data_IF_723201478402
#
_entry.id   IF_723201478402
#
_cell.length_a   1.000
_cell.length_b   1.000
_cell.length_c   1.000
_cell.angle_alpha   90.00
_cell.angle_beta   90.00
_cell.angle_gamma   90.00
#
_symmetry.space_group_name_H-M   'P 1'
#
loop_
_entity.id
_entity.type
_entity.pdbx_description
1 polymer ?
#
# COMPACT_ATOMS: atom_id res chain seq x y z
N UNK A 1 15.87 -8.02 -5.40
CA UNK A 1 15.52 -6.55 -5.60
C UNK A 1 14.20 -6.14 -5.07
N UNK A 2 14.04 -5.00 -4.39
CA UNK A 2 12.75 -4.56 -3.61
C UNK A 2 12.78 -2.93 -3.03
N UNK A 3 11.60 -2.75 -3.09
CA UNK A 3 11.93 -1.87 -2.07
C UNK A 3 10.54 -0.26 -2.64
N UNK A 4 10.92 1.07 -2.64
CA UNK A 4 10.60 2.53 -2.57
C UNK A 4 10.62 2.66 -4.68
N UNK A 5 12.37 2.43 -4.64
CA UNK A 5 12.53 2.88 -6.36
C UNK A 5 12.03 2.04 -6.85
N UNK A 6 11.36 2.39 -8.28
CA UNK A 6 11.19 2.49 -9.52
C UNK A 6 12.56 1.87 -10.04
N UNK A 7 13.00 0.63 -10.21
CA UNK A 7 14.30 0.54 -11.32
C UNK A 7 13.93 1.15 -12.76
N UNK A 8 14.84 2.39 -13.02
CA UNK A 8 14.96 1.92 -14.37
C UNK A 8 15.65 1.13 -15.28
N UNK A 9 14.91 0.87 -16.43
CA UNK A 9 15.82 -0.04 -17.26
C UNK A 9 17.42 -0.25 -17.55
N UNK A 10 17.71 1.04 -17.59
CA UNK A 10 18.89 0.77 -17.79
C UNK A 10 19.68 1.16 -16.25
N UNK A 11 19.13 0.88 -15.43
CA UNK A 11 19.90 0.30 -14.35
C UNK A 11 19.56 -0.86 -14.06
N UNK A 12 18.50 -1.65 -14.26
CA UNK A 12 18.15 -2.75 -14.36
C UNK A 12 19.69 -3.89 -15.24
N UNK A 13 19.49 -3.30 -16.47
CA UNK A 13 20.69 -4.01 -17.45
C UNK A 13 21.77 -3.49 -16.75
N UNK A 14 22.37 -2.72 -15.75
CA UNK A 14 23.88 -2.68 -15.58
C UNK A 14 24.07 -3.96 -14.46
N UNK A 15 23.02 -4.57 -13.74
CA UNK A 15 23.12 -5.89 -12.95
C UNK A 15 23.68 -7.33 -13.47
N UNK A 16 25.00 -7.32 -13.19
CA UNK A 16 26.09 -8.37 -14.05
C UNK A 16 25.65 -9.58 -13.07
N UNK A 17 24.34 -10.29 -12.47
CA UNK A 17 24.52 -11.27 -12.00
C UNK A 17 22.96 -11.22 -12.04
N UNK A 18 21.97 -12.64 -12.04
CA UNK A 18 21.08 -13.10 -11.87
C UNK A 18 19.91 -12.58 -10.92
N UNK A 19 19.18 -11.59 -11.37
CA UNK A 19 18.12 -11.51 -9.88
C UNK A 19 16.67 -11.22 -10.26
N UNK A 20 15.97 -11.35 -9.39
CA UNK A 20 14.55 -11.51 -9.62
C UNK A 20 13.80 -9.81 -8.83
N UNK A 21 12.94 -9.41 -9.25
CA UNK A 21 12.73 -8.10 -8.64
C UNK A 21 11.24 -8.60 -8.04
N UNK A 22 10.81 -7.70 -6.78
CA UNK A 22 9.77 -8.66 -5.86
C UNK A 22 9.48 -7.23 -4.95
N UNK A 23 8.17 -6.84 -5.04
CA UNK A 23 6.87 -6.20 -4.61
C UNK A 23 7.83 -4.53 -5.57
N UNK A 24 7.83 -4.80 -6.51
CA UNK A 24 8.08 -3.62 -6.94
C UNK A 24 7.33 -3.39 -8.62
N UNK A 25 7.00 -1.84 -9.24
CA UNK A 25 6.12 -1.62 -9.80
C UNK A 25 7.09 -1.47 -11.22
N UNK A 26 6.47 -2.34 -12.28
CA UNK A 26 7.39 -2.63 -13.35
C UNK A 26 6.34 -1.58 -14.25
N UNK A 27 6.57 0.10 -14.31
CA UNK A 27 6.13 1.26 -14.83
C UNK A 27 6.39 0.79 -16.18
N UNK A 28 5.54 0.65 -17.15
CA UNK A 28 5.71 0.21 -18.59
C UNK A 28 5.40 -0.88 -19.28
N UNK A 29 4.75 -1.00 -20.47
CA UNK A 29 4.66 -2.25 -21.53
C UNK A 29 5.97 -2.74 -21.27
N UNK A 30 7.22 -2.17 -21.44
CA UNK A 30 8.31 -2.16 -22.11
C UNK A 30 9.00 -3.12 -21.36
N UNK A 31 8.64 -3.41 -20.23
CA UNK A 31 9.79 -4.23 -18.78
C UNK A 31 8.91 -5.78 -18.97
N UNK A 32 7.46 -5.96 -19.40
CA UNK A 32 7.19 -6.85 -19.17
C UNK A 32 7.26 -8.62 -19.24
N UNK A 33 8.48 -8.25 -19.97
CA UNK A 33 9.00 -9.15 -20.65
C UNK A 33 10.70 -9.52 -20.43
N UNK A 34 11.21 -9.17 -19.70
CA UNK A 34 12.52 -8.46 -19.63
C UNK A 34 13.14 -9.22 -18.55
N UNK A 35 12.62 -9.17 -17.39
CA UNK A 35 12.81 -9.75 -15.82
C UNK A 35 12.04 -10.85 -15.38
N UNK A 36 11.90 -11.29 -14.69
CA UNK A 36 10.91 -11.95 -13.58
C UNK A 36 10.68 -11.09 -12.42
N UNK A 37 9.64 -11.50 -12.13
CA UNK A 37 9.08 -10.62 -10.51
C UNK A 37 8.15 -11.19 -9.99
N UNK A 38 8.19 -10.99 -8.11
CA UNK A 38 6.97 -11.36 -7.82
C UNK A 38 6.59 -10.45 -7.29
N UNK A 39 5.02 -10.45 -7.29
CA UNK A 39 4.06 -8.90 -6.35
C UNK A 39 2.98 -8.99 -6.41
N UNK A 40 1.91 -8.06 -5.61
CA UNK A 40 0.81 -8.58 -5.72
C UNK A 40 -0.32 -8.25 -6.82
N UNK A 41 -1.18 -7.42 -7.01
CA UNK A 41 -1.86 -6.65 -7.65
C UNK A 41 -2.55 -5.54 -6.68
N UNK A 42 -1.33 -4.72 -6.51
CA UNK A 42 -1.76 -2.89 -5.73
C UNK A 42 -2.55 -2.40 -6.08
N UNK A 43 -3.08 -2.56 -7.88
CA UNK A 43 -3.93 -1.23 -7.90
C UNK A 43 -5.23 -2.51 -7.48
N UNK A 44 -5.71 -3.69 -7.97
CA UNK A 44 -6.87 -4.47 -7.45
C UNK A 44 -6.99 -4.34 -5.67
N UNK A 45 -5.97 -5.05 -5.45
CA UNK A 45 -6.28 -4.73 -3.59
C UNK A 45 -6.19 -3.73 -2.98
N UNK A 46 -5.97 -2.86 -3.82
CA UNK A 46 -6.16 -0.44 -2.90
C UNK A 46 -7.54 -0.84 -3.78
N UNK A 47 -7.72 -1.00 -5.05
CA UNK A 47 -9.48 -0.91 -4.88
C UNK A 47 -10.61 -1.54 -3.89
N UNK A 48 -10.16 -2.68 -3.69
CA UNK A 48 -10.72 -3.62 -2.88
C UNK A 48 -10.81 -3.47 -1.72
N UNK A 49 -9.76 -2.78 -0.84
CA UNK A 49 -9.92 -2.09 0.07
C UNK A 49 -10.66 -1.11 -0.04
N UNK A 50 -10.52 -0.14 -0.59
CA UNK A 50 -11.39 1.07 -0.59
C UNK A 50 -12.93 0.93 -0.88
N UNK A 51 -12.92 -0.22 -1.52
CA UNK A 51 -14.48 -0.86 -1.93
C UNK A 51 -15.35 -1.22 -0.29
N UNK A 52 -14.02 -1.85 0.40
CA UNK A 52 -14.72 -2.68 2.00
C UNK A 52 -14.81 -1.23 2.63
N UNK A 53 -14.17 -0.31 2.29
CA UNK A 53 -14.48 0.97 3.16
C UNK A 53 -15.77 1.37 2.91
N UNK A 54 -15.97 1.87 1.27
CA UNK A 54 -17.46 2.26 1.17
C UNK A 54 -18.86 1.50 1.34
N UNK A 55 -18.47 0.08 1.61
CA UNK A 55 -19.12 -0.81 1.82
C UNK A 55 -19.96 -0.79 3.17
N UNK A 56 -19.06 -0.08 4.18
CA UNK A 56 -19.37 0.10 5.13
C UNK A 56 -20.01 1.35 5.43
N UNK A 57 -19.74 1.96 4.31
CA UNK A 57 -20.84 3.30 4.93
C UNK A 57 -20.15 5.11 4.38
N UNK A 58 -18.53 4.38 4.39
CA UNK A 58 -17.61 5.63 4.34
C UNK A 58 -17.36 6.27 3.09
N UNK A 59 -17.94 7.90 2.53
CA UNK A 59 -17.57 8.26 1.73
C UNK A 59 -16.50 9.18 1.41
N UNK A 60 -16.05 9.93 2.79
CA UNK A 60 -15.01 10.71 3.17
C UNK A 60 -14.35 9.67 3.53
N UNK A 61 -13.29 9.04 2.42
CA UNK A 61 -11.85 8.18 2.60
C UNK A 61 -11.11 9.49 2.24
N UNK A 62 -10.12 9.98 3.34
CA UNK A 62 -8.93 9.99 3.06
C UNK A 62 -7.62 9.02 2.86
N UNK A 63 -6.74 9.42 1.86
CA UNK A 63 -5.93 8.54 2.16
C UNK A 63 -4.03 8.90 2.15
N UNK A 64 -4.01 7.88 3.27
CA UNK A 64 -2.53 8.68 3.41
C UNK A 64 -1.47 7.68 2.52
N UNK A 65 -0.95 8.31 1.46
CA UNK A 65 0.03 7.82 0.21
C UNK A 65 1.34 8.16 0.37
N UNK A 66 2.42 7.64 -0.55
CA UNK A 66 3.59 7.75 -1.07
C UNK A 66 3.98 9.46 -1.47
N UNK A 67 5.59 9.55 -1.99
CA UNK A 67 5.50 10.58 -2.34
C UNK A 67 4.86 11.10 -3.30
N UNK A 68 4.53 12.83 -4.10
CA UNK A 68 3.99 13.14 -4.72
C UNK A 68 4.45 12.50 -6.44
N UNK A 69 5.53 12.85 -6.12
CA UNK A 69 6.13 11.85 -7.92
C UNK A 69 6.64 10.59 -7.88
N UNK A 70 5.96 9.89 -6.94
CA UNK A 70 6.29 8.40 -6.97
C UNK A 70 5.60 7.33 -7.76
N UNK A 71 6.06 6.72 -8.56
CA UNK A 71 6.05 6.19 -9.44
C UNK A 71 5.75 4.46 -9.61
N UNK A 72 6.18 4.37 -7.89
CA UNK A 72 5.89 2.81 -7.25
C UNK A 72 4.83 2.17 -7.34
N UNK A 73 5.06 1.38 -6.20
CA UNK A 73 3.70 0.56 -5.22
C UNK A 73 2.79 1.46 -5.11
N UNK A 74 3.21 3.16 -4.54
CA UNK A 74 2.40 3.90 -3.77
C UNK A 74 1.46 4.63 -4.92
N UNK A 75 1.87 4.52 -6.27
CA UNK A 75 1.49 5.03 -7.09
C UNK A 75 -0.11 4.00 -7.48
N UNK A 76 0.52 2.64 -7.63
CA UNK A 76 -0.49 1.47 -8.05
C UNK A 76 -1.35 1.94 -6.77
N UNK A 77 -1.63 1.97 -5.42
CA UNK A 77 -2.38 1.87 -4.37
C UNK A 77 -3.22 3.19 -4.49
N UNK A 78 -2.33 4.21 -5.50
CA UNK A 78 -3.59 5.87 -5.30
C UNK A 78 -4.32 5.39 -6.43
N UNK A 79 -3.81 4.84 -6.91
CA UNK A 79 -4.41 4.39 -8.54
C UNK A 79 -6.23 3.45 -8.62
N UNK A 80 -5.37 2.34 -7.44
CA UNK A 80 -6.82 1.42 -7.14
C UNK A 80 -7.56 2.03 -5.86
N UNK A 81 -7.21 3.29 -5.11
CA UNK A 81 -8.17 3.94 -4.84
C UNK A 81 -8.92 4.60 -5.10
N UNK A 82 -8.50 5.91 -6.26
CA UNK A 82 -9.69 6.56 -6.93
C UNK A 82 -10.25 5.56 -8.08
N UNK A 83 -9.98 4.57 -8.66
CA UNK A 83 -10.43 3.34 -9.24
C UNK A 83 -11.90 3.14 -8.46
N UNK A 84 -11.40 2.76 -7.15
CA UNK A 84 -12.90 2.35 -6.28
C UNK A 84 -13.97 3.64 -6.06
N UNK A 85 -13.43 5.01 -6.14
CA UNK A 85 -14.34 5.84 -5.62
C UNK A 85 -14.79 6.04 -6.98
N UNK A 86 -14.41 6.36 -8.01
CA UNK A 86 -15.04 6.18 -9.52
C UNK A 86 -15.94 5.54 -9.56
N UNK A 87 -15.79 4.12 -9.49
CA UNK A 87 -16.90 2.88 -9.96
C UNK A 87 -18.13 2.82 -8.93
N UNK A 88 -18.05 3.70 -7.89
CA UNK A 88 -19.44 4.06 -6.80
C UNK A 88 -19.53 5.69 -7.01
N UNK A 89 -19.33 6.34 -7.89
CA UNK A 89 -19.53 7.78 -8.54
C UNK A 89 -19.11 8.66 -6.80
N UNK A 90 -18.41 8.84 -6.28
CA UNK A 90 -17.92 9.25 -5.63
C UNK A 90 -16.51 10.36 -5.78
N UNK A 91 -16.68 11.64 -5.73
CA UNK A 91 -15.76 12.58 -6.38
C UNK A 91 -14.03 12.56 -5.50
N UNK A 92 -13.51 12.33 -6.62
CA UNK A 92 -11.90 12.44 -5.48
C UNK A 92 -11.85 13.78 -5.32
N UNK A 93 -11.30 14.31 -4.14
CA UNK A 93 -11.10 14.72 -3.56
C UNK A 93 -9.31 14.97 -3.20
N UNK A 94 -8.52 16.02 -3.90
CA UNK A 94 -6.90 15.75 -3.30
C UNK A 94 -6.50 16.70 -2.01
N UNK A 95 -7.90 17.07 -1.34
CA UNK A 95 -7.48 17.62 0.15
C UNK A 95 -7.60 16.11 0.70
N UNK A 96 -8.07 15.16 0.36
CA UNK A 96 -8.01 13.68 0.72
C UNK A 96 -6.85 12.83 1.01
N UNK A 97 -6.17 13.49 -0.12
CA UNK A 97 -5.11 12.33 -0.18
C UNK A 97 -4.00 13.26 0.07
N UNK A 98 -2.99 12.90 0.68
CA UNK A 98 -1.97 12.79 1.65
C UNK A 98 -0.74 12.28 1.35
N UNK A 99 0.39 13.28 1.02
CA UNK A 99 1.55 12.51 0.34
C UNK A 99 2.51 12.49 1.67
N UNK A 100 3.79 11.64 1.54
CA UNK A 100 4.80 11.36 2.89
C UNK A 100 5.75 13.01 2.20
N UNK A 101 6.22 12.98 3.59
CA UNK A 101 7.44 13.35 3.82
C UNK A 101 9.06 13.33 3.12
N UNK A 102 9.52 13.79 2.15
CA UNK A 102 10.68 13.46 1.58
C UNK A 102 11.63 13.51 2.64
N UNK A 103 11.91 13.67 3.63
CA UNK A 103 12.57 14.23 4.79
C UNK A 103 12.55 12.95 5.97
N UNK A 104 11.47 12.80 5.97
CA UNK A 104 10.91 11.21 6.64
C UNK A 104 11.02 9.87 6.07
N UNK A 105 11.61 8.80 6.98
CA UNK A 105 11.91 7.71 6.68
C UNK A 105 10.37 6.99 5.89
N UNK A 106 10.39 6.14 4.54
CA UNK A 106 9.38 6.03 4.07
C UNK A 106 8.31 4.90 4.96
N UNK A 107 7.00 5.46 4.73
CA UNK A 107 6.77 4.58 5.03
C UNK A 107 6.37 4.16 6.41
N UNK A 108 6.98 4.87 7.33
CA UNK A 108 7.38 5.25 8.59
C UNK A 108 5.90 5.27 9.60
N UNK A 109 5.81 4.78 11.03
CA UNK A 109 4.83 5.48 11.74
C UNK A 109 4.33 6.87 11.96
N UNK A 110 5.98 7.80 11.94
CA UNK A 110 6.06 8.70 12.03
C UNK A 110 5.47 9.32 10.64
N UNK A 111 5.66 9.35 9.79
CA UNK A 111 4.82 9.49 8.51
C UNK A 111 3.49 9.66 8.33
N UNK A 112 2.96 8.72 9.23
CA UNK A 112 1.55 8.09 8.68
C UNK A 112 0.93 8.85 10.31
N UNK A 113 1.65 9.25 11.45
CA UNK A 113 1.72 10.32 12.26
C UNK A 113 1.07 11.90 11.78
N UNK A 114 1.82 12.27 11.17
CA UNK A 114 2.32 13.54 11.07
C UNK A 114 1.26 14.13 9.92
N UNK A 115 1.07 13.09 8.71
CA UNK A 115 0.27 13.17 7.72
C UNK A 115 -1.08 13.41 7.85
N UNK A 116 -1.92 12.48 8.98
CA UNK A 116 -3.05 12.77 9.88
C UNK A 116 -3.01 13.45 11.21
N UNK A 117 -1.78 14.29 11.54
CA UNK A 117 -2.07 14.95 12.55
C UNK A 117 -2.20 16.49 11.22
N UNK A 118 -1.60 16.82 10.39
CA UNK A 118 -1.98 17.93 8.99
C UNK A 118 -3.78 17.45 9.03
N UNK A 119 -3.57 16.76 8.52
CA UNK A 119 -5.22 16.35 7.74
C UNK A 119 -6.25 16.98 8.71
N UNK A 120 -5.86 16.86 10.04
CA UNK A 120 -7.07 17.31 11.56
C UNK A 120 -6.62 18.55 11.55
N UNK A 121 -5.28 19.04 11.67
CA UNK A 121 -5.19 20.71 11.72
C UNK A 121 -6.08 21.81 10.65
N UNK A 122 -5.98 21.02 9.54
CA UNK A 122 -6.27 21.41 8.27
C UNK A 122 -8.08 21.61 8.67
N UNK A 123 -8.87 20.74 9.47
CA UNK A 123 -9.73 20.44 9.32
C UNK A 123 -10.51 20.19 8.17
N UNK A 124 -9.75 18.99 7.74
CA UNK A 124 -10.31 18.19 6.55
C UNK A 124 -11.49 17.03 7.10
N UNK A 125 -13.09 17.25 6.29
CA UNK A 125 -13.42 16.55 7.18
C UNK A 125 -13.22 14.59 6.77
N UNK A 126 -13.20 13.91 6.62
CA UNK A 126 -13.41 12.63 7.03
C UNK A 126 -13.56 11.62 7.67
N UNK A 127 -14.21 10.55 7.12
CA UNK A 127 -14.77 9.41 8.47
C UNK A 127 -13.93 8.52 8.06
N UNK A 128 -12.95 8.19 7.37
CA UNK A 128 -12.41 7.27 7.11
C UNK A 128 -11.06 7.22 7.01
N UNK A 129 -9.83 6.68 6.88
CA UNK A 129 -8.12 6.90 6.24
C UNK A 129 -8.10 5.53 5.96
N UNK A 130 -7.55 5.70 4.58
CA UNK A 130 -6.35 4.44 3.85
C UNK A 130 -5.60 4.70 4.02
N UNK A 131 -4.48 4.16 4.67
CA UNK A 131 -2.90 4.14 5.05
C UNK A 131 -2.86 3.09 3.88
N UNK A 132 -1.60 3.29 3.18
CA UNK A 132 -0.92 2.22 1.86
C UNK A 132 -0.16 1.18 2.36
N UNK A 133 0.00 1.63 4.27
CA UNK A 133 0.91 0.41 4.92
C UNK A 133 0.25 0.37 6.07
N UNK A 134 0.47 -0.94 6.86
CA UNK A 134 0.22 -1.21 8.21
C UNK A 134 0.88 0.33 9.80
N UNK A 135 2.36 0.46 8.87
CA UNK A 135 2.97 1.08 9.86
C UNK A 135 2.50 2.64 9.27
N UNK A 136 2.01 3.35 8.38
CA UNK A 136 1.15 4.09 8.04
C UNK A 136 0.01 4.56 9.25
N UNK A 137 -0.85 3.37 9.03
CA UNK A 137 -1.85 3.48 9.58
C UNK A 137 -2.04 3.07 10.75
N UNK A 138 -1.34 2.59 11.59
CA UNK A 138 -0.59 2.79 12.87
C UNK A 138 -0.43 4.14 13.28
N UNK A 139 0.70 4.75 12.54
CA UNK A 139 0.67 6.50 12.95
C UNK A 139 -0.56 6.97 13.21
N UNK A 140 -1.31 6.84 12.26
CA UNK A 140 -2.54 7.68 11.86
C UNK A 140 -3.51 7.48 13.10
N UNK A 141 -4.03 6.23 13.78
CA UNK A 141 -4.51 5.90 14.86
C UNK A 141 -3.71 6.62 16.03
N UNK A 142 -2.74 6.65 15.88
CA UNK A 142 -1.96 7.30 17.01
C UNK A 142 -2.30 8.84 16.97
N UNK A 143 -1.80 9.43 15.83
CA UNK A 143 -2.32 10.70 15.63
C UNK A 143 -3.63 11.18 15.66
N UNK A 144 -4.52 10.16 15.49
CA UNK A 144 -6.39 10.33 16.30
C UNK A 144 -6.65 10.33 17.57
N UNK A 145 -5.80 9.06 18.21
CA UNK A 145 -5.92 9.35 19.94
C UNK A 145 -5.26 10.37 20.34
N UNK A 146 -4.19 10.78 19.68
CA UNK A 146 -3.64 12.23 20.49
C UNK A 146 -4.97 13.45 20.54
N UNK A 147 -5.29 13.50 19.34
CA UNK A 147 -6.81 14.44 18.87
C UNK A 147 -7.89 14.20 19.61
N UNK A 148 -7.53 13.07 20.40
CA UNK A 148 -8.87 13.19 20.80
C UNK A 148 -10.23 12.51 20.46
N UNK A 149 -9.78 11.60 19.35
CA UNK A 149 -10.59 11.05 18.52
C UNK A 149 -10.80 9.28 18.75
N UNK A 150 -12.07 8.89 18.50
CA UNK A 150 -12.09 7.25 18.88
C UNK A 150 -12.03 6.57 17.60
N UNK A 151 -10.92 5.13 17.64
CA UNK A 151 -10.93 5.13 16.17
C UNK A 151 -11.70 3.39 16.37
N UNK A 152 -12.97 2.75 15.90
CA UNK A 152 -13.23 3.02 14.57
C UNK A 152 -14.45 4.41 14.75
N UNK A 153 -15.03 4.45 16.59
CA UNK A 153 -15.84 5.53 16.21
C UNK A 153 -16.06 6.99 15.88
N UNK A 154 -15.03 7.67 15.41
CA UNK A 154 -15.36 8.38 15.03
C UNK A 154 -14.59 9.00 13.92
N UNK A 155 -13.45 7.81 13.70
CA UNK A 155 -12.41 7.86 12.44
C UNK A 155 -12.29 6.23 12.28
N UNK A 156 -12.84 5.54 10.85
CA UNK A 156 -12.16 4.06 10.81
C UNK A 156 -10.39 4.62 10.36
N UNK A 157 -9.74 3.46 10.23
CA UNK A 157 -8.76 3.59 10.11
C UNK A 157 -8.04 1.59 9.20
N UNK A 158 -7.65 1.48 7.62
CA UNK A 158 -7.43 0.74 7.13
C UNK A 158 -6.03 0.86 6.70
N UNK A 159 -5.19 -0.16 6.92
CA UNK A 159 -4.00 -0.56 6.19
C UNK A 159 -3.33 -1.45 5.46
N UNK A 160 -2.23 -1.26 4.28
CA UNK A 160 -2.02 -2.75 3.72
C UNK A 160 -0.53 -3.24 4.13
N UNK A 161 -0.22 -4.43 3.97
CA UNK A 161 0.39 -5.29 4.29
C UNK A 161 0.01 -6.73 5.20
N UNK A 162 -0.63 -6.61 6.15
CA UNK A 162 -1.79 -7.73 6.89
C UNK A 162 0.23 -7.88 7.93
N UNK A 163 0.63 -6.93 8.19
CA UNK A 163 1.77 -7.08 9.51
C UNK A 163 1.45 -7.83 10.60
N UNK A 164 2.38 -8.46 11.47
CA UNK A 164 1.99 -8.92 12.68
C UNK A 164 1.83 -8.08 13.60
N UNK A 165 2.31 -6.31 13.77
CA UNK A 165 2.14 -5.52 14.51
C UNK A 165 0.87 -4.84 14.21
N UNK A 166 0.36 -4.98 13.36
CA UNK A 166 -1.13 -4.61 12.71
C UNK A 166 -2.06 -5.70 13.40
N UNK A 167 -1.95 -6.94 13.37
CA UNK A 167 -3.06 -7.97 13.95
C UNK A 167 -3.04 -7.44 15.69
N UNK A 168 -1.98 -6.77 15.93
CA UNK A 168 -1.81 -6.95 17.93
C UNK A 168 -1.84 -6.06 18.19
N UNK A 169 -1.86 -4.98 17.67
CA UNK A 169 -2.46 -3.18 17.83
C UNK A 169 -3.62 -2.89 18.42
N UNK A 170 -3.79 -1.96 19.37
CA UNK A 170 -5.34 -1.65 19.90
C UNK A 170 -5.62 -0.57 19.21
N UNK A 171 -7.15 -0.26 18.61
CA UNK A 171 -7.50 -1.30 17.42
C UNK A 171 -6.57 -1.92 16.66
N UNK A 172 -6.81 -3.72 16.76
CA UNK A 172 -6.52 -4.14 15.67
C UNK A 172 -6.80 -3.18 14.20
N UNK A 173 -5.86 -3.34 13.30
CA UNK A 173 -6.15 -2.98 11.67
C UNK A 173 -6.92 -3.51 10.43
N UNK A 174 -7.22 -3.09 10.40
CA UNK A 174 -8.13 -3.97 8.91
C UNK A 174 -7.57 -3.15 8.03
N UNK A 175 -6.59 -4.32 7.72
CA UNK A 175 -5.51 -4.55 5.97
C UNK A 175 -5.69 -5.68 5.28
N UNK A 176 -5.07 -5.28 3.94
CA UNK A 176 -4.88 -6.41 2.95
C UNK A 176 -3.64 -7.33 3.59
N UNK A 177 -3.42 -8.50 3.79
CA UNK A 177 -2.64 -9.25 4.13
C UNK A 177 -2.17 -10.00 3.00
N UNK A 178 -0.90 -9.34 2.51
CA UNK A 178 -0.12 -10.00 1.50
C UNK A 178 0.91 -11.57 1.70
N UNK A 179 0.85 -12.25 0.93
CA UNK A 179 0.99 -13.61 1.06
C UNK A 179 2.34 -13.75 0.86
N UNK A 180 3.52 -12.66 2.09
CA UNK A 180 4.92 -12.64 2.34
C UNK A 180 5.37 -14.41 2.07
N UNK A 181 5.47 -15.11 2.86
CA UNK A 181 5.96 -16.04 2.39
C UNK A 181 6.02 -16.91 1.34
N UNK A 182 4.77 -16.79 0.67
CA UNK A 182 4.45 -17.25 -0.83
C UNK A 182 5.15 -17.05 -1.13
N UNK A 183 5.10 -15.50 -1.51
CA UNK A 183 6.19 -14.64 -2.43
C UNK A 183 7.58 -15.01 -2.22
N UNK A 184 7.73 -15.17 -1.08
CA UNK A 184 9.96 -15.04 -0.40
C UNK A 184 10.21 -16.27 -1.34
N UNK A 185 9.05 -17.21 -1.20
CA UNK A 185 9.21 -18.76 -1.50
C UNK A 185 10.04 -18.60 -3.03
N UNK A 186 8.41 -18.15 -3.99
CA UNK A 186 8.72 -17.49 -5.32
C UNK A 186 9.92 -17.50 -5.79
N UNK A 187 10.16 -15.81 -5.31
CA UNK A 187 11.46 -15.17 -5.19
C UNK A 187 12.53 -16.10 -5.58
N UNK A 188 12.99 -16.69 -4.27
CA UNK A 188 14.21 -17.03 -3.75
C UNK A 188 14.08 -18.66 -5.20
N UNK A 189 12.94 -19.39 -5.39
CA UNK A 189 12.71 -20.64 -6.64
C UNK A 189 12.96 -20.15 -7.22
N UNK A 190 12.59 -18.96 -7.98
CA UNK A 190 12.76 -18.33 -9.54
C UNK A 190 14.28 -17.96 -9.82
N UNK A 191 14.90 -17.52 -8.47
CA UNK A 191 16.54 -16.71 -8.43
C UNK A 191 17.31 -18.21 -8.67
N UNK A 192 17.04 -18.97 -8.25
CA UNK A 192 17.91 -20.06 -8.63
C UNK A 192 17.62 -21.01 -9.76
N UNK A 193 16.39 -21.03 -10.21
CA UNK A 193 16.21 -21.25 -11.66
C UNK A 193 16.67 -20.56 -12.75
N UNK A 194 16.80 -19.24 -12.63
CA UNK A 194 17.77 -18.19 -13.59
C UNK A 194 19.15 -18.79 -13.00
N UNK A 195 19.90 -18.43 -12.21
CA UNK A 195 21.40 -19.17 -11.90
C UNK A 195 21.27 -20.29 -12.68
N UNK A 196 20.63 -20.84 -12.54
CA UNK A 196 20.35 -22.12 -13.29
C UNK A 196 20.66 -22.40 -14.64
N UNK A 197 19.80 -21.42 -15.36
CA UNK A 197 19.44 -21.36 -16.53
C UNK A 197 18.62 -21.93 -17.10
N UNK A 198 17.40 -22.13 -16.01
CA UNK A 198 16.73 -23.52 -16.51
C UNK A 198 15.04 -22.80 -16.79
N UNK A 199 15.21 -21.57 -16.88
CA UNK A 199 13.41 -20.95 -16.75
C UNK A 199 13.92 -19.84 -17.98
N UNK A 200 12.69 -19.18 -18.63
CA UNK A 200 12.40 -17.91 -19.12
C UNK A 200 12.04 -17.06 -17.97
N UNK A 201 11.63 -16.09 -18.20
CA UNK A 201 11.29 -14.76 -17.12
C UNK A 201 9.99 -14.38 -16.99
N UNK A 202 9.52 -14.76 -15.49
CA UNK A 202 8.26 -15.27 -15.27
C UNK A 202 7.88 -14.15 -14.23
N UNK A 203 6.50 -13.85 -14.44
CA UNK A 203 6.21 -12.91 -13.85
C UNK A 203 4.74 -13.78 -12.51
N UNK A 204 5.02 -13.64 -11.85
CA UNK A 204 4.21 -14.04 -10.16
C UNK A 204 3.03 -13.05 -9.53
N UNK A 205 2.20 -12.91 -10.29
CA UNK A 205 1.03 -12.10 -9.03
C UNK A 205 0.26 -12.56 -8.53
N UNK A 206 -0.06 -12.52 -7.35
CA UNK A 206 -1.08 -13.11 -6.32
C UNK A 206 -1.36 -12.22 -5.58
N UNK A 207 -2.71 -12.97 -5.12
CA UNK A 207 -3.67 -11.87 -4.92
C UNK A 207 -3.80 -12.02 -3.17
N UNK A 208 -4.41 -10.71 -2.50
CA UNK A 208 -4.01 -10.43 -1.17
C UNK A 208 -5.38 -11.21 -0.29
N UNK A 209 -5.27 -10.90 0.99
CA UNK A 209 -6.22 -11.22 1.99
C UNK A 209 -6.77 -10.34 2.49
N UNK A 210 -7.76 -9.46 2.36
CA UNK A 210 -8.95 -8.77 3.40
C UNK A 210 -9.06 -9.64 4.52
N UNK A 211 -8.37 -8.73 5.53
CA UNK A 211 -8.08 -9.44 7.21
C UNK A 211 -9.11 -8.10 7.58
N UNK A 212 -10.57 -8.20 8.01
CA UNK A 212 -11.15 -7.37 9.10
C UNK A 212 -10.41 -7.68 10.38
N UNK A 213 -10.33 -6.06 10.90
CA UNK A 213 -9.45 -5.60 12.27
C UNK A 213 -10.48 -4.71 12.86
N UNK A 214 -10.21 -4.09 14.22
CA UNK A 214 -11.12 -3.69 14.81
C UNK A 214 -11.01 -2.06 15.07
N UNK A 215 -10.49 -1.57 14.02
CA UNK A 215 -9.91 -0.32 13.44
C UNK A 215 -11.33 0.48 12.24
N UNK A 216 -12.08 -0.32 11.23
CA UNK A 216 -13.09 0.12 11.23
C UNK A 216 -14.21 -0.73 11.59
N UNK A 217 -15.29 0.35 11.71
CA UNK A 217 -16.46 0.37 12.10
C UNK A 217 -17.36 -0.38 10.75
N UNK A 218 -17.92 -1.35 11.87
CA UNK A 218 -19.05 -2.47 10.92
C UNK A 218 -20.11 -1.67 10.82
#
# INVERSE_FOLDING_TARGET
LGGIASHSQEQLKKIPVPFVLSTVSLLGKEYKNDYSFVSVDDVKESCRMTEHLISQGHEKIALLCSYKEDVSIGALRLTGYKKALEAHNIPVDERWIRHMDPELDSYSMESGYRMTKALLEEGVDCTAIFAISDSLAIGAVRALIDAGKRVPMDISVAGFDGTEMAAYYNPSITTIRQPAETMAKETIKLLFDSIKKKTNVQQLIFEGELVPGESVKK
#
